data_IF_475040073724
#
_entry.id   IF_475040073724
#
_cell.length_a   1.000
_cell.length_b   1.000
_cell.length_c   1.000
_cell.angle_alpha   90.00
_cell.angle_beta   90.00
_cell.angle_gamma   90.00
#
_symmetry.space_group_name_H-M   'P 1'
#
loop_
_entity.id
_entity.type
_entity.pdbx_description
1 polymer ?
#
# COMPACT_ATOMS: atom_id res chain seq x y z
N UNK A 1 -39.84 11.04 -4.74
CA UNK A 1 -38.59 10.66 -5.77
C UNK A 1 -37.53 10.25 -4.70
N UNK A 2 -37.09 9.02 -4.64
CA UNK A 2 -36.26 8.62 -3.03
C UNK A 2 -35.11 8.21 -4.45
N UNK A 3 -34.05 8.95 -4.42
CA UNK A 3 -32.75 8.38 -4.75
C UNK A 3 -32.06 8.51 -3.42
N UNK A 4 -31.52 7.12 -3.06
CA UNK A 4 -30.04 6.54 -2.90
C UNK A 4 -29.37 6.48 -3.84
N UNK A 5 -27.97 7.00 -3.91
CA UNK A 5 -26.89 6.93 -4.29
C UNK A 5 -26.10 5.92 -3.28
N UNK A 6 -25.72 4.47 -3.65
CA UNK A 6 -24.49 3.59 -3.56
C UNK A 6 -23.86 4.02 -2.59
N UNK A 7 -24.13 3.12 -1.26
CA UNK A 7 -23.04 2.63 -0.38
C UNK A 7 -22.05 2.03 -1.40
N UNK A 8 -20.82 1.85 -1.52
CA UNK A 8 -19.91 1.33 -1.91
C UNK A 8 -19.66 -0.24 -1.21
N UNK A 9 -19.92 -1.48 -1.74
CA UNK A 9 -20.13 -2.71 -1.22
C UNK A 9 -18.33 -3.02 -0.53
N UNK A 10 -18.65 -2.62 0.47
CA UNK A 10 -17.34 -3.55 1.40
C UNK A 10 -17.47 -5.12 0.99
N UNK A 11 -16.57 -5.46 0.28
CA UNK A 11 -16.11 -6.69 -0.35
C UNK A 11 -15.81 -7.50 1.35
N UNK A 12 -16.89 -8.47 1.74
CA UNK A 12 -16.67 -9.41 2.81
C UNK A 12 -15.94 -10.25 2.46
N UNK A 13 -15.12 -10.66 3.79
CA UNK A 13 -14.06 -11.83 4.14
C UNK A 13 -12.64 -11.50 3.36
N UNK A 14 -12.14 -10.52 4.44
CA UNK A 14 -10.42 -10.27 4.07
C UNK A 14 -9.96 -11.80 4.08
N UNK A 15 -9.91 -12.96 3.16
CA UNK A 15 -8.65 -13.32 2.89
C UNK A 15 -7.64 -12.77 3.88
N UNK A 16 -6.88 -13.40 4.79
CA UNK A 16 -5.44 -11.97 5.16
C UNK A 16 -4.41 -12.41 4.45
N UNK A 17 -4.35 -11.24 2.91
CA UNK A 17 -3.49 -11.41 2.07
C UNK A 17 -2.29 -11.52 2.60
N UNK A 18 -1.73 -12.66 1.45
CA UNK A 18 -0.25 -12.53 1.81
C UNK A 18 0.32 -11.78 1.96
N UNK A 19 0.08 -10.73 0.76
CA UNK A 19 0.80 -9.57 0.50
C UNK A 19 -0.05 -8.26 0.59
N UNK A 20 0.78 -7.48 1.78
CA UNK A 20 0.50 -5.97 2.13
C UNK A 20 0.65 -4.93 1.25
N UNK A 21 -0.06 -4.34 0.68
CA UNK A 21 0.11 -2.91 0.50
C UNK A 21 0.17 -1.76 1.04
N UNK A 22 1.52 -1.23 0.50
CA UNK A 22 2.21 -0.05 1.37
C UNK A 22 2.43 1.00 0.65
N UNK A 23 1.81 2.36 1.08
CA UNK A 23 2.36 3.22 0.52
C UNK A 23 3.54 4.00 1.22
N UNK A 24 4.38 4.38 0.46
CA UNK A 24 5.52 5.30 1.23
C UNK A 24 5.79 6.49 0.62
N UNK A 25 5.52 7.62 1.75
CA UNK A 25 5.17 9.05 0.37
C UNK A 25 7.11 9.97 1.18
N UNK A 26 7.61 10.66 0.19
CA UNK A 26 8.75 11.60 0.50
C UNK A 26 8.46 12.54 -0.02
N UNK A 27 8.80 13.58 0.52
CA UNK A 27 8.35 15.06 0.05
C UNK A 27 7.16 14.94 -0.72
N UNK A 28 7.50 14.87 -2.11
CA UNK A 28 6.27 15.22 -3.27
C UNK A 28 6.03 14.09 -3.99
N UNK A 29 6.83 12.69 -3.44
CA UNK A 29 6.35 11.58 -4.03
C UNK A 29 5.69 10.55 -3.46
N UNK A 30 5.01 9.93 -4.11
CA UNK A 30 4.03 8.79 -3.59
C UNK A 30 4.64 7.75 -4.11
N UNK A 31 4.59 6.12 -3.70
CA UNK A 31 5.04 4.87 -4.17
C UNK A 31 4.46 3.96 -3.44
N UNK A 32 3.74 2.99 -4.61
CA UNK A 32 3.20 1.80 -3.86
C UNK A 32 4.02 0.68 -4.22
N UNK A 33 4.11 -0.16 -2.83
CA UNK A 33 4.74 -1.60 -3.13
C UNK A 33 3.45 -1.94 -2.54
N UNK A 34 3.66 -3.41 -3.17
CA UNK A 34 3.03 -4.90 -2.85
C UNK A 34 4.46 -5.68 -2.25
N UNK A 35 4.17 -6.15 -0.62
CA UNK A 35 5.30 -7.24 -0.42
C UNK A 35 4.81 -8.13 0.32
N UNK A 36 5.13 -9.39 0.89
CA UNK A 36 4.60 -10.08 1.23
C UNK A 36 4.44 -9.74 2.72
N UNK A 37 3.72 -10.54 3.32
CA UNK A 37 3.67 -9.81 5.14
C UNK A 37 4.99 -10.31 5.84
N UNK A 38 5.48 -11.86 5.32
CA UNK A 38 7.19 -11.72 6.04
C UNK A 38 8.24 -11.04 5.58
N UNK A 39 7.73 -10.08 4.57
CA UNK A 39 8.91 -9.26 4.09
C UNK A 39 9.68 -8.50 5.28
N UNK A 40 10.85 -7.94 5.24
CA UNK A 40 11.32 -7.30 6.37
C UNK A 40 11.59 -5.91 5.81
N UNK A 41 10.84 -4.64 6.39
CA UNK A 41 10.56 -3.69 6.70
C UNK A 41 11.57 -2.56 5.73
N UNK A 42 13.14 -3.15 6.47
CA UNK A 42 14.19 -2.38 6.76
C UNK A 42 14.92 -2.43 4.97
N UNK A 43 14.03 -4.08 4.37
CA UNK A 43 14.88 -3.94 2.78
C UNK A 43 13.83 -3.35 2.09
N UNK A 44 12.54 -3.05 2.28
CA UNK A 44 11.89 -2.07 1.51
C UNK A 44 12.22 -0.28 1.67
N UNK A 45 12.72 -0.14 3.05
CA UNK A 45 13.16 1.36 3.20
C UNK A 45 14.49 1.66 2.47
N UNK A 46 15.37 0.64 2.33
CA UNK A 46 16.71 0.66 1.98
C UNK A 46 16.47 0.52 0.08
N UNK A 47 16.06 0.02 -0.33
CA UNK A 47 15.38 -0.02 -1.50
C UNK A 47 15.09 1.47 -2.28
N UNK A 48 13.83 1.86 -1.39
CA UNK A 48 13.19 2.97 -1.31
C UNK A 48 14.47 4.00 -1.65
N UNK A 49 15.20 4.42 -0.50
CA UNK A 49 16.34 5.27 -0.63
C UNK A 49 17.37 5.19 -1.45
N UNK A 50 17.45 3.81 -2.09
CA UNK A 50 18.52 3.82 -3.02
C UNK A 50 17.85 4.42 -4.74
N UNK A 51 16.55 3.78 -4.91
CA UNK A 51 15.93 4.51 -5.79
C UNK A 51 15.74 5.84 -5.56
N UNK A 52 15.53 6.60 -5.01
CA UNK A 52 15.43 8.14 -4.80
C UNK A 52 16.43 8.96 -4.83
N UNK A 53 17.64 7.88 -4.93
CA UNK A 53 19.60 8.82 -4.96
C UNK A 53 19.73 8.95 -3.53
N UNK A 54 18.70 9.35 -2.63
CA UNK A 54 19.08 9.59 -1.39
C UNK A 54 20.01 8.57 -0.97
N UNK A 55 21.52 8.80 -1.00
CA UNK A 55 22.80 8.14 -0.55
C UNK A 55 23.41 9.06 -0.12
#
# INVERSE_FOLDING_TARGET
ENGRPDIPKEPEGQLVSEHLNIKVTYDNNDVFFKIKRTTILKKLMDAFCERQGVR
#
